data_IF_668156667751
#
_entry.id   IF_668156667751
#
_cell.length_a   1.000
_cell.length_b   1.000
_cell.length_c   1.000
_cell.angle_alpha   90.00
_cell.angle_beta   90.00
_cell.angle_gamma   90.00
#
_symmetry.space_group_name_H-M   'P 1'
#
loop_
_entity.id
_entity.type
_entity.pdbx_description
1 polymer ?
#
# COMPACT_ATOMS: atom_id res chain seq x y z
N UNK A 1 -12.86 -31.41 -23.83
CA UNK A 1 -12.03 -30.29 -23.50
C UNK A 1 -12.54 -28.67 -23.39
N UNK A 2 -12.57 -28.28 -22.01
CA UNK A 2 -13.43 -27.34 -21.33
C UNK A 2 -12.46 -26.32 -22.20
N UNK A 3 -12.94 -25.60 -23.12
CA UNK A 3 -11.98 -24.12 -23.14
C UNK A 3 -12.06 -23.40 -22.11
N UNK A 4 -10.54 -22.92 -22.18
CA UNK A 4 -10.24 -21.83 -21.05
C UNK A 4 -10.40 -20.55 -20.78
N UNK A 5 -11.17 -20.13 -19.86
CA UNK A 5 -11.75 -19.39 -19.59
C UNK A 5 -10.95 -18.26 -19.74
N UNK A 6 -11.56 -16.92 -20.84
CA UNK A 6 -10.52 -16.15 -21.54
C UNK A 6 -9.97 -14.89 -20.25
N UNK A 7 -9.82 -15.20 -18.82
CA UNK A 7 -9.55 -13.99 -17.88
C UNK A 7 -8.03 -14.18 -17.62
N UNK A 8 -7.16 -15.02 -17.64
CA UNK A 8 -5.68 -15.40 -16.61
C UNK A 8 -4.56 -14.57 -18.14
N UNK A 9 -4.60 -14.52 -19.62
CA UNK A 9 -3.92 -13.81 -19.96
C UNK A 9 -4.01 -12.69 -20.22
N UNK A 10 -5.42 -11.60 -19.52
CA UNK A 10 -4.75 -10.23 -19.07
C UNK A 10 -4.21 -9.95 -17.83
N UNK A 11 -4.26 -10.99 -17.33
CA UNK A 11 -3.24 -10.36 -15.82
C UNK A 11 -2.32 -10.41 -16.45
N UNK A 12 -2.13 -12.27 -16.98
CA UNK A 12 -0.40 -11.69 -17.40
C UNK A 12 0.03 -11.35 -18.44
N UNK A 13 -0.46 -9.93 -19.18
CA UNK A 13 -0.45 -8.96 -20.28
C UNK A 13 0.03 -7.64 -19.02
N UNK A 14 -1.47 -7.26 -18.36
CA UNK A 14 -0.89 -6.37 -17.35
C UNK A 14 0.55 -6.59 -16.26
N UNK A 15 0.78 -7.72 -15.86
CA UNK A 15 1.76 -8.07 -14.85
C UNK A 15 2.91 -7.67 -15.68
N UNK A 16 3.15 -8.31 -17.02
CA UNK A 16 4.33 -8.15 -17.83
C UNK A 16 4.29 -6.39 -18.47
N UNK A 17 3.53 -5.44 -18.59
CA UNK A 17 3.75 -4.58 -18.56
C UNK A 17 4.23 -3.49 -17.50
N UNK A 18 4.30 -4.12 -15.77
CA UNK A 18 4.40 -3.30 -14.73
C UNK A 18 6.17 -3.45 -15.21
N UNK A 19 6.71 -2.63 -14.49
CA UNK A 19 7.97 -1.84 -14.26
C UNK A 19 8.81 -3.37 -13.35
N UNK A 20 10.12 -3.62 -13.78
CA UNK A 20 10.54 -4.26 -12.67
C UNK A 20 10.49 -4.51 -11.56
N UNK A 21 10.76 -3.06 -10.73
CA UNK A 21 10.70 -3.02 -9.41
C UNK A 21 8.40 -3.56 -8.74
N UNK A 22 7.58 -3.63 -9.42
CA UNK A 22 6.53 -4.13 -9.16
C UNK A 22 6.37 -5.57 -9.88
N UNK A 23 7.17 -6.35 -10.67
CA UNK A 23 7.76 -7.41 -10.90
C UNK A 23 8.18 -7.75 -9.63
N UNK A 24 8.86 -8.02 -9.27
CA UNK A 24 9.96 -8.26 -8.77
C UNK A 24 9.06 -8.06 -6.76
N UNK A 25 8.48 -7.12 -6.93
CA UNK A 25 7.10 -7.00 -5.44
C UNK A 25 6.56 -7.91 -5.16
N UNK A 26 5.52 -8.42 -6.21
CA UNK A 26 4.74 -8.95 -6.47
C UNK A 26 5.45 -10.39 -7.47
N UNK A 27 6.56 -10.58 -6.93
CA UNK A 27 7.05 -12.23 -7.44
C UNK A 27 6.22 -13.51 -7.55
N UNK A 28 5.28 -13.76 -6.69
CA UNK A 28 4.60 -15.43 -6.55
C UNK A 28 3.11 -14.97 -7.44
N UNK A 29 2.77 -13.70 -8.10
CA UNK A 29 1.18 -13.57 -8.35
C UNK A 29 1.17 -14.99 -9.80
N UNK A 30 2.31 -14.66 -10.49
CA UNK A 30 1.77 -15.71 -11.81
C UNK A 30 1.79 -17.17 -10.82
N UNK A 31 2.59 -17.64 -10.43
CA UNK A 31 3.10 -18.41 -9.53
C UNK A 31 1.31 -18.98 -9.00
N UNK A 32 0.85 -18.49 -8.44
CA UNK A 32 -0.42 -18.83 -7.70
C UNK A 32 -1.34 -18.59 -8.75
N UNK A 33 -1.71 -17.64 -9.71
CA UNK A 33 -2.48 -18.02 -10.98
C UNK A 33 -2.47 -19.01 -11.81
N UNK A 34 -1.00 -19.30 -12.17
CA UNK A 34 -1.03 -20.70 -12.73
C UNK A 34 -1.13 -21.82 -12.50
N UNK A 35 -1.30 -22.03 -10.95
CA UNK A 35 -1.36 -23.30 -10.54
C UNK A 35 -2.73 -23.35 -10.12
N UNK A 36 -3.21 -24.63 -11.28
CA UNK A 36 -4.63 -25.16 -10.97
C UNK A 36 -5.36 -25.13 -9.92
N UNK A 37 -4.29 -25.65 -8.80
CA UNK A 37 -4.19 -26.51 -7.54
C UNK A 37 -4.73 -25.24 -6.45
N UNK A 38 -4.70 -23.41 -6.88
CA UNK A 38 -4.48 -22.87 -6.24
C UNK A 38 -5.91 -21.72 -6.38
N UNK A 39 -6.78 -21.14 -5.45
CA UNK A 39 -8.05 -20.55 -5.94
C UNK A 39 -7.31 -19.39 -5.94
N UNK A 40 -8.51 -18.55 -7.52
CA UNK A 40 -7.88 -16.58 -7.44
C UNK A 40 -8.28 -15.86 -6.08
N UNK A 41 -9.05 -16.68 -5.25
CA UNK A 41 -9.14 -15.69 -4.28
C UNK A 41 -7.51 -16.15 -3.12
N UNK A 42 -7.06 -16.63 -3.52
CA UNK A 42 -5.70 -16.85 -3.00
C UNK A 42 -4.80 -15.38 -3.40
N UNK A 43 -4.89 -15.64 -4.60
CA UNK A 43 -3.86 -14.89 -5.56
C UNK A 43 -4.71 -12.50 -5.20
N UNK A 44 -5.76 -12.80 -5.16
CA UNK A 44 -6.51 -11.44 -4.73
C UNK A 44 -5.70 -11.36 -3.27
N UNK A 45 -5.67 -12.07 -2.49
CA UNK A 45 -5.56 -12.31 -0.77
C UNK A 45 -4.16 -11.86 -0.79
N UNK A 46 -2.97 -12.35 -1.45
CA UNK A 46 -1.69 -11.78 -1.81
C UNK A 46 -1.34 -10.80 -2.29
N UNK A 47 -2.10 -10.42 -3.44
CA UNK A 47 -1.89 -8.87 -3.80
C UNK A 47 -2.45 -7.93 -2.43
N UNK A 48 -3.44 -7.97 -2.01
CA UNK A 48 -3.75 -7.55 -1.21
C UNK A 48 -2.86 -7.19 0.19
N UNK A 49 -2.36 -8.23 0.31
CA UNK A 49 -1.27 -8.31 1.57
C UNK A 49 -0.10 -7.30 1.30
N UNK A 50 0.39 -8.13 -0.05
CA UNK A 50 1.10 -6.71 -0.40
C UNK A 50 0.76 -5.23 -0.36
N UNK A 51 -0.12 -4.79 -0.99
CA UNK A 51 -0.47 -3.56 -0.40
C UNK A 51 -0.34 -2.94 0.46
N UNK A 52 -0.61 -3.78 1.40
CA UNK A 52 -1.03 -2.85 2.67
C UNK A 52 0.97 -3.00 2.98
N UNK A 53 1.59 -4.04 3.06
CA UNK A 53 3.06 -3.85 3.07
C UNK A 53 3.22 -2.59 2.65
N UNK A 54 2.87 -2.41 1.53
CA UNK A 54 3.42 -1.13 0.38
C UNK A 54 2.65 0.34 0.74
N UNK A 55 1.55 0.15 1.82
CA UNK A 55 0.80 1.20 2.21
C UNK A 55 2.15 1.39 3.70
N UNK A 56 2.38 0.45 4.71
CA UNK A 56 3.45 0.42 5.81
C UNK A 56 4.83 1.47 5.32
N UNK A 57 5.09 1.00 3.87
CA UNK A 57 6.03 1.63 3.27
C UNK A 57 6.07 3.18 2.64
N UNK A 58 5.54 3.25 2.48
CA UNK A 58 4.61 4.58 1.65
C UNK A 58 4.83 5.64 2.82
N UNK A 59 4.04 5.43 4.01
CA UNK A 59 4.27 5.98 5.12
C UNK A 59 5.19 6.21 6.05
N UNK A 60 6.02 5.07 6.28
CA UNK A 60 7.39 5.12 6.89
C UNK A 60 8.25 6.51 5.40
N UNK A 61 8.40 5.75 4.55
CA UNK A 61 9.40 6.36 3.82
C UNK A 61 8.67 8.44 3.28
N UNK A 62 7.18 8.46 3.89
CA UNK A 62 6.85 9.46 4.39
C UNK A 62 7.69 10.39 5.68
N UNK A 63 7.73 9.59 6.61
CA UNK A 63 8.02 10.27 8.16
C UNK A 63 9.37 10.34 7.89
N UNK A 64 10.56 8.86 7.03
CA UNK A 64 11.88 9.38 7.38
C UNK A 64 12.28 9.88 6.04
N UNK A 65 11.92 10.48 4.63
CA UNK A 65 11.62 10.71 3.58
C UNK A 65 11.85 12.52 3.52
N UNK A 66 10.46 12.47 3.65
CA UNK A 66 9.71 14.14 3.91
C UNK A 66 9.99 14.88 5.10
N UNK A 67 9.56 13.94 6.10
CA UNK A 67 9.57 15.06 7.39
C UNK A 67 10.97 14.86 8.18
N UNK A 68 11.84 13.94 7.88
CA UNK A 68 13.21 13.42 8.67
C UNK A 68 13.13 13.25 9.83
N UNK A 69 12.23 12.46 10.04
CA UNK A 69 12.06 11.62 11.64
C UNK A 69 13.15 10.69 12.00
N UNK A 70 13.46 10.55 12.95
CA UNK A 70 13.96 9.52 13.55
C UNK A 70 13.41 8.46 12.99
N UNK A 71 14.61 7.51 12.02
CA UNK A 71 14.04 5.84 11.74
C UNK A 71 12.94 5.12 12.65
N UNK A 72 13.58 4.94 14.22
CA UNK A 72 13.12 3.97 14.95
C UNK A 72 11.89 4.26 15.03
N UNK A 73 11.59 5.83 15.70
CA UNK A 73 10.59 6.05 16.05
C UNK A 73 9.31 6.03 15.17
N UNK A 74 9.85 6.43 13.99
CA UNK A 74 9.10 6.43 12.58
C UNK A 74 7.99 5.06 12.35
N UNK A 75 9.43 4.49 12.66
CA UNK A 75 9.20 2.66 12.38
C UNK A 75 7.73 2.09 13.29
N UNK A 76 8.06 2.37 14.58
CA UNK A 76 7.32 2.33 15.46
C UNK A 76 6.34 2.37 15.36
N UNK A 77 5.52 4.20 15.04
CA UNK A 77 4.75 4.90 14.87
C UNK A 77 4.39 4.13 13.71
N UNK A 78 4.09 3.71 12.39
CA UNK A 78 3.63 3.38 11.62
C UNK A 78 3.35 1.97 12.05
N UNK A 79 4.06 0.77 12.55
CA UNK A 79 3.76 -0.59 13.32
C UNK A 79 2.90 -0.55 14.35
N UNK A 80 2.63 0.73 14.86
CA UNK A 80 1.61 0.53 16.07
C UNK A 80 0.27 0.85 15.59
N UNK A 81 0.08 1.47 13.98
CA UNK A 81 -1.12 2.12 13.80
C UNK A 81 -1.64 0.76 12.55
N UNK A 82 -3.16 0.63 13.74
CA UNK A 82 -4.36 -0.25 12.75
C UNK A 82 -4.26 0.63 11.27
N UNK A 83 -3.64 -0.05 9.86
CA UNK A 83 -3.95 0.65 9.07
C UNK A 83 -5.47 0.39 8.34
N UNK A 84 -6.33 1.40 9.08
CA UNK A 84 -8.11 0.99 7.49
C UNK A 84 -7.39 1.98 6.82
N UNK A 85 -8.37 1.59 5.95
CA UNK A 85 -8.14 2.13 4.28
C UNK A 85 -8.45 3.67 4.25
N UNK A 86 -9.18 4.27 4.97
CA UNK A 86 -9.34 5.59 5.50
C UNK A 86 -8.41 6.36 5.99
N UNK A 87 -7.83 5.58 7.37
CA UNK A 87 -6.41 5.95 7.74
C UNK A 87 -5.61 6.13 7.29
N UNK A 88 -4.89 5.16 6.01
CA UNK A 88 -3.86 5.07 5.14
C UNK A 88 -4.14 6.66 4.16
N UNK A 89 -5.18 6.81 3.40
CA UNK A 89 -5.34 7.94 3.01
C UNK A 89 -5.31 9.03 3.90
N UNK A 90 -6.00 9.05 5.00
CA UNK A 90 -5.65 10.41 5.93
C UNK A 90 -4.30 10.67 5.99
N UNK A 91 -3.34 9.79 6.25
CA UNK A 91 -1.80 9.98 6.68
C UNK A 91 -1.43 10.14 5.07
N UNK A 92 -1.55 9.62 4.27
CA UNK A 92 -0.85 10.34 2.98
C UNK A 92 -1.36 11.90 2.88
N UNK A 93 -2.48 12.31 2.94
CA UNK A 93 -2.57 13.43 2.66
C UNK A 93 -2.15 14.07 3.82
N UNK A 94 -1.89 13.97 5.11
CA UNK A 94 -1.21 14.81 6.13
C UNK A 94 0.21 14.59 5.93
N UNK A 95 0.82 13.56 5.32
CA UNK A 95 2.57 13.59 5.15
C UNK A 95 2.62 14.17 3.71
N UNK A 96 2.13 14.38 3.03
CA UNK A 96 2.69 14.49 1.79
C UNK A 96 1.91 15.82 0.93
N UNK A 97 0.83 16.22 1.26
CA UNK A 97 -0.07 17.46 0.75
C UNK A 97 0.57 18.43 2.00
N UNK A 98 0.68 19.72 1.16
CA UNK A 98 1.13 21.20 1.19
C UNK A 98 0.14 21.87 1.18
N UNK A 99 -0.22 23.05 1.50
CA UNK A 99 -1.17 23.41 0.90
C UNK A 99 -0.43 24.83 0.41
N UNK A 100 0.42 24.93 0.77
CA UNK A 100 1.90 25.77 -0.55
C UNK A 100 1.70 25.86 -1.81
N UNK A 101 1.71 24.50 -1.91
CA UNK A 101 2.58 23.29 -3.05
C UNK A 101 1.44 22.59 -3.77
N UNK A 102 0.77 22.55 -4.12
CA UNK A 102 -0.32 22.01 -5.00
C UNK A 102 0.40 21.00 -5.88
N UNK A 103 0.84 21.09 -6.56
CA UNK A 103 1.81 20.46 -7.23
C UNK A 103 2.64 19.50 -6.62
N UNK A 104 2.69 18.88 -5.75
CA UNK A 104 3.33 17.80 -4.74
C UNK A 104 2.32 17.52 -4.14
N UNK A 105 1.09 17.75 -4.01
CA UNK A 105 -0.05 16.84 -3.21
C UNK A 105 -0.49 15.49 -4.17
N UNK A 106 -0.67 14.47 -3.05
CA UNK A 106 -0.82 13.12 -4.05
C UNK A 106 -2.65 13.38 -4.12
N UNK A 107 -2.26 12.57 -5.40
CA UNK A 107 -3.58 12.90 -6.57
C UNK A 107 -4.64 11.72 -5.86
N UNK A 108 -5.99 12.17 -5.13
CA UNK A 108 -7.25 11.67 -4.69
C UNK A 108 -7.58 10.54 -5.69
N UNK A 109 -8.05 10.63 -6.95
CA UNK A 109 -8.14 10.33 -8.24
C UNK A 109 -7.37 8.83 -8.19
N UNK A 110 -6.18 8.64 -7.81
CA UNK A 110 -5.30 7.40 -8.01
C UNK A 110 -5.48 6.65 -6.96
N UNK A 111 -5.89 7.27 -5.43
CA UNK A 111 -6.21 6.50 -4.07
C UNK A 111 -7.80 5.77 -4.65
N UNK A 112 -8.42 6.39 -5.39
CA UNK A 112 -9.66 5.75 -5.22
C UNK A 112 -9.73 4.58 -6.40
N UNK A 113 -9.07 4.35 -7.01
CA UNK A 113 -8.42 3.27 -8.23
C UNK A 113 -8.98 2.10 -7.93
N UNK A 114 -8.46 2.03 -6.90
CA UNK A 114 -8.21 0.45 -6.01
C UNK A 114 -9.56 0.23 -5.08
N UNK A 115 -10.94 0.86 -5.10
CA UNK A 115 -11.51 0.99 -4.55
C UNK A 115 -12.94 -0.29 -4.77
N UNK A 116 -13.13 -0.68 -6.25
CA UNK A 116 -13.87 -1.43 -7.08
C UNK A 116 -12.65 -2.88 -6.56
N UNK A 117 -11.75 -3.28 -7.01
CA UNK A 117 -10.87 -4.25 -6.22
C UNK A 117 -11.47 -4.36 -4.41
N UNK A 118 -11.12 -3.73 -3.82
CA UNK A 118 -11.46 -3.76 -2.37
C UNK A 118 -12.74 -4.47 -2.43
N UNK A 119 -14.21 -3.78 -2.48
CA UNK A 119 -15.32 -4.65 -2.88
C UNK A 119 -14.92 -6.23 -3.26
N UNK A 120 -14.17 -6.27 -3.98
CA UNK A 120 -14.44 -7.51 -4.58
C UNK A 120 -13.52 -8.81 -3.35
N UNK A 121 -12.75 -7.93 -3.20
CA UNK A 121 -11.59 -8.44 -2.00
C UNK A 121 -12.30 -8.35 -0.62
N UNK A 122 -13.14 -7.91 -0.49
CA UNK A 122 -14.17 -8.53 1.06
C UNK A 122 -15.34 -9.26 0.65
N UNK A 123 -15.92 -9.57 -0.34
CA UNK A 123 -16.77 -10.34 -0.64
C UNK A 123 -16.20 -11.64 -0.72
N UNK A 124 -14.83 -11.84 -1.46
CA UNK A 124 -13.88 -12.85 -1.31
C UNK A 124 -14.07 -13.08 0.35
N UNK A 125 -13.19 -12.51 1.21
CA UNK A 125 -13.47 -12.69 2.58
C UNK A 125 -14.32 -12.64 3.47
N UNK A 126 -15.68 -12.55 2.92
CA UNK A 126 -16.86 -12.84 3.46
C UNK A 126 -17.70 -14.23 3.06
N UNK A 127 -16.10 -15.27 2.34
CA UNK A 127 -16.82 -16.07 1.62
C UNK A 127 -17.87 -16.14 0.25
N UNK A 128 -18.27 -15.45 0.20
CA UNK A 128 -18.58 -14.85 -1.04
C UNK A 128 -18.73 -15.19 -2.29
N UNK A 129 -19.91 -16.48 -3.20
CA UNK A 129 -19.21 -17.16 -4.46
C UNK A 129 -19.18 -15.89 -5.24
N UNK A 130 -17.60 -15.71 -5.68
CA UNK A 130 -17.15 -14.70 -6.82
C UNK A 130 -16.86 -15.57 -8.02
N UNK A 131 -17.14 -14.93 -9.24
CA UNK A 131 -16.72 -15.26 -10.70
C UNK A 131 -15.02 -15.19 -10.74
N UNK A 132 -14.54 -16.57 -10.82
CA UNK A 132 -12.58 -16.15 -10.83
C UNK A 132 -12.02 -14.87 -12.17
N UNK A 133 -13.17 -15.38 -13.20
CA UNK A 133 -12.95 -14.27 -14.17
C UNK A 133 -12.77 -12.77 -13.56
N UNK A 134 -14.16 -12.45 -12.71
CA UNK A 134 -13.78 -10.88 -12.37
C UNK A 134 -12.82 -10.92 -11.16
N UNK A 135 -12.15 -11.56 -10.07
CA UNK A 135 -11.07 -11.47 -9.36
C UNK A 135 -9.84 -11.62 -10.22
N UNK A 136 -9.65 -11.99 -11.09
CA UNK A 136 -8.44 -11.60 -11.92
C UNK A 136 -8.58 -10.16 -12.76
N UNK A 137 -9.80 -9.76 -13.42
CA UNK A 137 -9.78 -8.69 -13.75
C UNK A 137 -9.28 -7.40 -12.41
N UNK A 138 -10.24 -7.69 -10.92
CA UNK A 138 -9.60 -6.76 -10.34
C UNK A 138 -8.00 -7.02 -9.70
N UNK A 139 -7.51 -8.09 -10.10
CA UNK A 139 -5.87 -8.11 -10.30
C UNK A 139 -5.35 -7.46 -10.56
N UNK A 140 -5.91 -7.16 -12.02
CA UNK A 140 -5.07 -6.08 -12.99
C UNK A 140 -5.66 -4.80 -12.28
N UNK A 141 -6.49 -4.52 -11.80
CA UNK A 141 -7.08 -2.99 -11.04
C UNK A 141 -5.87 -2.88 -10.16
N UNK A 142 -4.88 -4.03 -9.47
CA UNK A 142 -4.43 -3.91 -8.16
C UNK A 142 -3.26 -3.53 -9.05
N UNK A 143 -2.67 -4.34 -9.47
CA UNK A 143 -1.60 -3.71 -10.41
C UNK A 143 -1.31 -2.51 -11.09
N UNK A 144 -2.57 -2.34 -11.85
CA UNK A 144 -2.06 -0.41 -12.41
C UNK A 144 -1.74 0.40 -11.04
N UNK A 145 -3.42 -0.12 -10.01
CA UNK A 145 -3.16 1.34 -8.84
C UNK A 145 -1.58 1.41 -8.27
N UNK A 146 -0.77 -0.20 -8.21
CA UNK A 146 0.44 0.13 -7.41
C UNK A 146 1.43 0.42 -8.21
N UNK A 147 1.56 0.11 -9.89
CA UNK A 147 2.11 1.63 -11.00
C UNK A 147 1.84 2.82 -10.72
N UNK A 148 0.73 3.06 -10.46
CA UNK A 148 0.42 4.72 -10.42
C UNK A 148 0.68 5.05 -9.28
N UNK A 149 0.65 4.54 -7.85
CA UNK A 149 0.86 5.17 -6.78
C UNK A 149 2.00 4.73 -6.69
N UNK A 150 2.82 3.80 -7.17
CA UNK A 150 4.45 4.15 -7.24
C UNK A 150 5.24 4.94 -7.55
N UNK A 151 4.65 5.18 -9.27
CA UNK A 151 4.99 6.77 -10.01
C UNK A 151 4.55 8.15 -9.60
N UNK A 152 3.47 8.18 -8.54
CA UNK A 152 3.23 9.25 -7.88
C UNK A 152 4.04 9.25 -6.80
N UNK A 153 4.51 8.60 -5.71
CA UNK A 153 5.35 8.27 -4.47
C UNK A 153 6.85 8.98 -4.69
N UNK A 154 6.75 8.74 -6.26
CA UNK A 154 8.28 8.67 -6.70
C UNK A 154 8.84 9.65 -6.96
N UNK A 155 7.54 10.77 -7.47
CA UNK A 155 7.19 11.94 -7.93
C UNK A 155 6.95 13.05 -6.75
N UNK A 156 6.50 12.62 -5.47
CA UNK A 156 6.21 13.98 -4.62
C UNK A 156 7.57 13.53 -3.21
N UNK A 157 8.00 12.27 -3.57
CA UNK A 157 8.70 12.27 -2.39
C UNK A 157 10.09 11.57 -2.54
N UNK A 158 10.52 10.87 -4.14
CA UNK A 158 11.56 11.03 -4.66
C UNK A 158 11.74 8.90 -4.36
N UNK A 159 10.94 8.18 -4.08
CA UNK A 159 11.32 7.04 -3.60
C UNK A 159 10.31 5.95 -4.10
N UNK A 160 10.58 4.49 -4.42
CA UNK A 160 9.89 3.89 -4.84
C UNK A 160 9.25 2.69 -4.07
N UNK A 161 7.84 2.50 -3.37
CA UNK A 161 7.06 1.65 -2.53
C UNK A 161 7.01 0.85 -2.87
N UNK A 162 7.12 0.20 -4.16
CA UNK A 162 7.05 -1.11 -4.33
C UNK A 162 8.83 -1.69 -4.84
N UNK A 163 9.29 -1.14 -4.96
CA UNK A 163 10.53 -1.04 -5.66
C UNK A 163 11.54 -1.38 -4.23
N UNK A 164 12.92 -0.78 -4.57
CA UNK A 164 14.09 -1.26 -3.02
C UNK A 164 13.96 0.66 -2.55
N UNK A 165 13.39 0.14 -1.18
CA UNK A 165 13.63 1.33 -0.28
C UNK A 165 15.42 1.16 0.31
N UNK A 166 16.04 0.93 -0.64
CA UNK A 166 17.62 1.52 -0.11
C UNK A 166 17.91 2.91 -0.09
N UNK A 167 18.58 3.17 0.64
CA UNK A 167 19.48 4.66 0.49
C UNK A 167 18.23 6.26 -0.25
N UNK A 168 17.13 5.82 0.00
CA UNK A 168 15.86 6.71 -0.05
C UNK A 168 16.20 7.76 0.37
N UNK A 169 16.94 8.13 2.00
CA UNK A 169 16.90 9.24 2.34
C UNK A 169 18.00 10.14 2.17
N UNK A 170 18.90 9.46 1.11
CA UNK A 170 20.28 9.96 1.06
C UNK A 170 21.54 10.59 2.63
N UNK A 171 21.67 11.55 2.87
CA UNK A 171 22.34 12.43 3.11
C UNK A 171 21.81 13.13 4.64
N UNK A 172 20.89 13.21 4.50
CA UNK A 172 19.94 14.27 5.44
C UNK A 172 19.66 14.06 6.95
N UNK A 173 20.17 14.95 7.64
CA UNK A 173 20.49 14.32 8.91
C UNK A 173 18.98 14.61 9.17
N UNK A 174 18.36 13.30 10.46
CA UNK A 174 17.39 12.91 10.87
C UNK A 174 16.70 14.01 12.06
N UNK A 175 15.91 14.50 11.90
CA UNK A 175 15.35 15.09 13.74
C UNK A 175 15.79 14.50 14.78
N UNK A 176 15.83 15.07 16.11
CA UNK A 176 16.11 14.87 17.04
C UNK A 176 14.67 13.91 17.92
N UNK A 177 15.05 12.83 18.80
CA UNK A 177 13.67 11.49 19.33
C UNK A 177 12.71 12.85 19.67
N UNK A 178 12.73 13.85 20.12
CA UNK A 178 12.08 14.67 21.24
C UNK A 178 11.17 15.38 19.69
N UNK A 179 11.89 15.59 18.77
CA UNK A 179 11.31 16.60 17.80
C UNK A 179 10.43 15.18 17.14
N UNK A 180 11.16 14.38 16.73
CA UNK A 180 10.21 13.44 16.08
C UNK A 180 8.83 12.97 16.62
N UNK A 181 8.85 13.11 18.16
CA UNK A 181 7.79 12.82 19.24
C UNK A 181 6.41 13.97 18.90
N UNK A 182 7.07 15.01 18.66
CA UNK A 182 6.27 16.07 18.27
C UNK A 182 5.85 16.20 16.75
N UNK A 183 6.48 16.01 16.07
CA UNK A 183 5.99 15.48 14.56
C UNK A 183 5.08 14.69 14.40
N UNK A 184 5.27 13.44 15.11
CA UNK A 184 4.29 12.31 14.82
C UNK A 184 2.97 12.34 15.60
N UNK A 185 3.25 13.09 17.26
CA UNK A 185 1.29 13.92 17.44
C UNK A 185 0.51 14.40 16.65
N UNK A 186 1.58 15.63 15.46
CA UNK A 186 0.86 16.50 15.08
C UNK A 186 0.43 15.52 13.96
N UNK A 187 0.99 14.80 12.83
CA UNK A 187 0.63 13.79 12.10
C UNK A 187 -0.93 12.94 12.69
N UNK A 188 -0.63 12.68 14.10
CA UNK A 188 -1.65 12.27 14.72
C UNK A 188 -1.64 10.48 14.51
N UNK A 189 0.12 10.26 14.76
CA UNK A 189 0.40 8.78 15.39
C UNK A 189 0.83 9.27 16.57
N UNK A 190 -0.44 8.73 17.52
CA UNK A 190 -0.26 8.43 18.86
C UNK A 190 -0.23 6.75 19.06
N UNK A 191 0.54 6.57 19.99
CA UNK A 191 0.36 5.78 20.59
C UNK A 191 -1.02 5.64 21.13
N UNK A 192 -1.59 4.34 20.87
CA UNK A 192 -2.70 3.96 21.36
C UNK A 192 -2.73 2.89 22.01
N UNK A 193 -1.58 3.32 23.44
CA UNK A 193 -1.57 2.97 24.82
C UNK A 193 -2.01 4.32 25.18
N UNK A 194 -3.36 4.85 25.37
CA UNK A 194 -4.38 5.29 26.33
C UNK A 194 -5.29 4.55 26.67
N UNK A 195 -5.29 3.15 26.58
CA UNK A 195 -6.30 2.30 27.14
C UNK A 195 -6.03 2.76 28.81
N UNK A 196 -6.99 3.76 29.13
CA UNK A 196 -7.00 3.69 30.76
C UNK A 196 -7.51 2.39 31.38
N UNK A 197 -6.47 2.14 32.16
CA UNK A 197 -7.06 1.06 33.46
C UNK A 197 -8.26 1.49 33.91
N UNK A 198 -9.19 1.22 33.12
CA UNK A 198 -10.42 1.65 34.08
C UNK A 198 -11.20 -0.04 34.13
N UNK A 199 -10.93 -0.63 34.94
CA UNK A 199 -11.48 -1.61 36.11
C UNK A 199 -13.06 -2.07 35.71
N UNK A 200 -12.90 -3.22 35.53
CA UNK A 200 -14.33 -4.03 35.59
C UNK A 200 -15.15 -3.91 34.70
N UNK A 201 -16.14 -5.04 34.20
CA UNK A 201 -16.18 -6.39 34.51
C UNK A 201 -15.86 -7.35 33.57
#
# INVERSE_FOLDING_TARGET
MAKKPPNSDDVIKAYNLCSKDIKDYYCELLSLLQNDSISDETAISYCFFKLEQASHRILYGGLVGVHHAEKTLAMQAVDEQHLTRQGFIDFCIKIFNDEDTKSNNINDSILSIIKSAEKVRDRVMHGKNIKPAEIRKEITVVLMYSTKLNDEIKRIAGFTPFGSMKGFKGRSKSLNEKTTKWLLKGLGFTNTKTVKNSLSI
#
